data_IF_753437142765
#
_entry.id   IF_753437142765
#
_cell.length_a   1.000
_cell.length_b   1.000
_cell.length_c   1.000
_cell.angle_alpha   90.00
_cell.angle_beta   90.00
_cell.angle_gamma   90.00
#
_symmetry.space_group_name_H-M   'P 1'
#
loop_
_entity.id
_entity.type
_entity.pdbx_description
1 polymer ?
#
# COMPACT_ATOMS: atom_id res chain seq x y z
N UNK A 1 -6.19 18.59 -8.92
CA UNK A 1 -5.84 18.68 -7.75
C UNK A 1 -6.04 17.21 -7.36
N UNK A 2 -4.96 16.67 -6.50
CA UNK A 2 -5.55 15.24 -6.11
C UNK A 2 -6.38 15.07 -5.63
N UNK A 3 -7.47 13.70 -5.68
CA UNK A 3 -8.26 13.45 -5.37
C UNK A 3 -8.80 11.49 -5.36
N UNK A 4 -8.47 11.70 -4.24
CA UNK A 4 -8.28 9.90 -4.00
C UNK A 4 -9.97 9.15 -4.56
N UNK A 5 -9.50 7.89 -5.66
CA UNK A 5 -10.66 7.64 -6.03
C UNK A 5 -11.84 6.98 -5.32
N UNK A 6 -12.77 6.70 -5.24
CA UNK A 6 -13.92 6.22 -4.05
C UNK A 6 -13.62 4.65 -4.11
N UNK A 7 -13.59 4.00 -5.15
CA UNK A 7 -13.40 2.59 -4.66
C UNK A 7 -11.89 2.47 -4.06
N UNK A 8 -10.69 2.79 -3.44
CA UNK A 8 -9.78 2.77 -2.65
C UNK A 8 -10.25 3.22 -1.61
N UNK A 9 -10.69 4.61 -1.26
CA UNK A 9 -11.43 5.02 -0.14
C UNK A 9 -12.08 4.19 0.70
N UNK A 10 -13.27 3.59 -0.80
CA UNK A 10 -14.01 1.97 0.34
C UNK A 10 -13.27 1.16 0.69
N UNK A 11 -12.60 0.83 0.15
CA UNK A 11 -12.08 -1.02 -0.12
C UNK A 11 -10.22 -0.98 0.79
N UNK A 12 -9.93 0.67 1.23
CA UNK A 12 -8.80 0.61 2.16
C UNK A 12 -8.53 1.50 3.10
N UNK A 13 -7.95 1.64 4.40
CA UNK A 13 -7.78 2.01 5.72
C UNK A 13 -6.26 3.03 5.27
N UNK A 14 -6.78 4.25 5.64
CA UNK A 14 -6.36 5.68 5.61
C UNK A 14 -4.94 5.23 6.83
N UNK A 15 -3.58 4.62 6.98
CA UNK A 15 -2.89 4.27 8.05
C UNK A 15 -2.33 5.69 8.33
N UNK A 16 -1.37 6.00 7.18
CA UNK A 16 -0.49 7.82 7.48
C UNK A 16 -0.20 8.16 6.41
N UNK A 17 0.29 9.44 5.92
CA UNK A 17 1.02 9.67 5.13
C UNK A 17 2.60 9.84 4.67
N UNK A 18 3.33 9.40 4.05
CA UNK A 18 4.42 9.43 3.89
C UNK A 18 4.60 10.73 2.69
N UNK A 19 5.89 11.30 2.36
CA UNK A 19 6.63 11.99 1.37
C UNK A 19 5.90 12.27 0.42
N UNK A 20 5.21 11.53 -0.39
CA UNK A 20 4.81 11.42 -1.18
C UNK A 20 3.46 10.61 -1.60
N UNK A 21 3.02 9.53 -1.09
CA UNK A 21 2.06 8.68 -0.80
C UNK A 21 1.20 8.78 0.20
N UNK A 22 -0.25 8.36 0.30
CA UNK A 22 -0.61 7.93 1.05
C UNK A 22 0.18 6.26 1.79
N UNK A 23 -0.38 5.93 2.57
CA UNK A 23 0.12 4.68 3.35
C UNK A 23 -1.62 4.00 3.29
N UNK A 24 -1.99 3.13 2.74
CA UNK A 24 -3.18 2.57 3.25
C UNK A 24 -3.31 1.17 3.71
N UNK A 25 -4.22 0.67 4.05
CA UNK A 25 -4.24 -0.94 4.32
C UNK A 25 -5.16 -1.71 3.88
N UNK A 26 -5.75 -2.30 2.80
CA UNK A 26 -6.92 -2.96 2.13
C UNK A 26 -7.29 -3.72 3.34
N UNK A 27 -9.07 -3.86 3.12
CA UNK A 27 -9.54 -3.93 3.66
C UNK A 27 -9.75 -5.47 3.66
N UNK A 28 -8.71 -6.30 3.96
CA UNK A 28 -8.92 -7.66 3.12
C UNK A 28 -7.99 -8.46 3.72
N UNK A 29 -8.38 -8.82 5.31
CA UNK A 29 -7.29 -9.59 6.48
C UNK A 29 -6.85 -11.26 5.96
N UNK A 30 -7.18 -11.29 4.65
CA UNK A 30 -6.71 -12.49 4.15
C UNK A 30 -5.67 -12.55 3.97
N UNK A 31 -5.01 -11.08 3.78
CA UNK A 31 -3.33 -11.23 3.56
C UNK A 31 -2.90 -10.06 4.25
N UNK A 32 -1.64 -9.84 4.91
CA UNK A 32 -1.11 -8.33 5.45
C UNK A 32 -1.11 -7.66 3.87
N UNK A 33 -1.92 -6.83 3.73
CA UNK A 33 -1.78 -5.98 2.47
C UNK A 33 -1.74 -4.27 2.17
N UNK A 34 -0.77 -3.65 2.30
CA UNK A 34 -0.54 -2.51 2.04
C UNK A 34 -0.51 -1.93 0.34
N UNK A 35 -1.11 -0.57 0.34
CA UNK A 35 -1.50 0.16 -0.94
C UNK A 35 -0.59 1.40 -0.82
N UNK A 36 0.17 1.87 -1.47
CA UNK A 36 0.88 3.19 -1.64
C UNK A 36 -0.25 4.03 -2.77
N UNK A 37 -0.73 5.15 -2.56
CA UNK A 37 -1.06 6.03 -3.66
C UNK A 37 -0.45 7.08 -3.28
N UNK A 38 -0.04 7.66 -4.65
CA UNK A 38 0.99 8.82 -4.78
C UNK A 38 0.01 9.94 -4.88
N UNK A 39 0.19 10.90 -3.58
CA UNK A 39 -0.36 12.69 -4.06
C UNK A 39 0.16 13.59 -4.94
N UNK A 40 0.48 12.94 -6.16
CA UNK A 40 0.97 13.21 -7.70
C UNK A 40 -0.21 13.58 -8.87
N UNK A 41 -0.03 14.31 -9.26
CA UNK A 41 -0.86 14.89 -10.50
C UNK A 41 -0.10 15.21 -11.66
N UNK A 42 -0.84 15.19 -12.78
CA UNK A 42 0.03 15.19 -14.30
C UNK A 42 -0.10 16.93 -14.65
N UNK A 43 0.88 17.16 -15.68
CA UNK A 43 0.76 18.62 -15.96
C UNK A 43 -0.75 19.00 -16.39
N UNK A 44 -1.74 18.63 -16.66
CA UNK A 44 -3.42 18.68 -16.22
C UNK A 44 -3.99 18.60 -15.25
N UNK A 45 -3.22 18.37 -14.21
CA UNK A 45 -3.59 18.64 -12.79
C UNK A 45 -4.83 17.43 -12.25
N UNK A 46 -4.53 16.37 -13.69
CA UNK A 46 -5.04 15.54 -12.73
C UNK A 46 -4.92 13.86 -12.27
N UNK A 47 -5.05 13.46 -11.40
CA UNK A 47 -4.25 11.73 -11.12
C UNK A 47 -3.45 11.08 -11.48
N UNK A 48 -1.97 10.88 -11.73
CA UNK A 48 -1.48 9.93 -12.23
C UNK A 48 -1.89 8.40 -12.60
N UNK A 49 -1.65 8.13 -13.28
CA UNK A 49 -2.34 6.07 -13.87
C UNK A 49 -1.42 5.28 -14.07
N UNK A 50 -0.17 6.08 -14.25
CA UNK A 50 1.10 5.22 -14.32
C UNK A 50 2.49 5.50 -13.71
N UNK A 51 3.16 5.04 -13.58
CA UNK A 51 4.49 5.09 -12.91
C UNK A 51 5.58 6.17 -14.18
N UNK A 52 5.56 5.97 -15.39
CA UNK A 52 5.65 6.61 -16.51
C UNK A 52 5.63 8.42 -15.98
N UNK A 53 4.15 8.85 -15.54
CA UNK A 53 3.57 9.59 -15.52
C UNK A 53 4.10 10.91 -14.42
N UNK A 54 4.59 9.58 -13.53
CA UNK A 54 5.85 10.93 -12.16
C UNK A 54 6.62 11.31 -12.67
N UNK A 55 6.94 12.93 -11.93
CA UNK A 55 8.32 13.07 -12.25
C UNK A 55 9.57 12.23 -11.97
N UNK A 56 10.74 12.12 -12.32
CA UNK A 56 11.42 11.22 -11.96
C UNK A 56 11.89 11.60 -10.26
N UNK A 57 11.68 12.81 -10.02
CA UNK A 57 11.93 12.43 -8.70
C UNK A 57 10.77 11.80 -7.88
N UNK A 58 9.63 11.82 -8.25
CA UNK A 58 8.21 11.50 -7.36
C UNK A 58 8.64 9.82 -7.51
N UNK A 59 9.06 9.19 -9.28
CA UNK A 59 9.04 8.25 -9.24
C UNK A 59 10.21 7.58 -8.42
N UNK A 60 11.31 8.27 -7.89
CA UNK A 60 12.58 8.09 -6.95
C UNK A 60 12.11 8.06 -5.62
N UNK A 61 11.24 9.14 -5.27
CA UNK A 61 11.12 8.89 -4.02
C UNK A 61 9.09 7.82 -4.00
N UNK A 62 8.86 7.03 -4.72
CA UNK A 62 7.72 6.42 -5.00
C UNK A 62 8.34 5.12 -4.58
N UNK A 63 9.58 4.70 -5.29
CA UNK A 63 10.62 3.77 -4.60
C UNK A 63 10.97 3.34 -3.09
N UNK A 64 11.67 4.40 -3.13
CA UNK A 64 11.86 5.11 -1.72
C UNK A 64 11.27 4.82 -0.54
N UNK A 65 9.63 4.87 -0.80
CA UNK A 65 8.82 4.79 0.20
C UNK A 65 8.58 2.50 0.09
N UNK A 66 8.18 2.59 -1.02
CA UNK A 66 8.20 1.44 -1.29
C UNK A 66 8.89 0.07 -0.87
N UNK A 67 10.47 0.60 -0.83
CA UNK A 67 11.42 -0.49 -0.02
C UNK A 67 11.40 -0.09 0.87
N UNK A 68 11.08 0.90 1.90
CA UNK A 68 11.02 1.13 2.76
C UNK A 68 9.32 0.51 3.86
N UNK A 69 8.43 0.35 3.31
CA UNK A 69 7.26 -0.33 3.54
C UNK A 69 7.57 -1.72 3.10
N UNK A 70 7.95 -2.23 2.32
CA UNK A 70 8.37 -4.36 1.66
C UNK A 70 9.34 -4.25 2.92
N UNK A 71 10.19 -3.65 3.48
CA UNK A 71 10.73 -3.96 4.42
C UNK A 71 10.25 -3.99 5.66
N UNK A 72 9.43 -3.22 5.81
CA UNK A 72 9.06 -2.83 7.55
C UNK A 72 7.89 -4.08 7.68
N UNK A 73 7.15 -4.23 6.47
CA UNK A 73 6.00 -5.02 6.33
C UNK A 73 6.50 -6.36 6.75
N UNK A 74 7.35 -6.94 5.90
CA UNK A 74 8.34 -8.27 5.84
C UNK A 74 8.51 -8.16 7.36
N UNK A 75 9.83 -7.15 8.32
CA UNK A 75 10.03 -7.17 9.53
C UNK A 75 8.69 -7.93 10.51
N UNK A 76 7.45 -7.09 10.13
CA UNK A 76 6.14 -7.08 11.24
C UNK A 76 5.53 -8.33 10.97
N UNK A 77 5.44 -8.90 9.60
CA UNK A 77 4.80 -9.76 9.32
C UNK A 77 5.64 -11.38 9.50
N UNK A 78 6.90 -11.23 9.40
CA UNK A 78 8.01 -12.34 9.24
C UNK A 78 7.14 -13.28 8.28
N UNK A 79 6.67 -12.72 6.98
CA UNK A 79 6.20 -13.29 6.37
C UNK A 79 7.52 -14.23 5.27
N UNK A 80 7.16 -14.93 4.15
CA UNK A 80 8.75 -15.86 3.54
C UNK A 80 8.85 -14.12 2.21
N UNK A 81 8.06 -13.88 1.86
CA UNK A 81 8.19 -12.87 0.30
C UNK A 81 7.22 -11.76 0.41
N UNK A 82 7.53 -10.83 -0.12
CA UNK A 82 7.00 -9.56 -0.80
C UNK A 82 6.24 -10.02 -2.04
N UNK A 83 4.99 -9.54 -2.13
CA UNK A 83 4.76 -9.14 -3.75
C UNK A 83 4.59 -7.79 -3.97
N UNK A 84 5.13 -6.97 -5.30
CA UNK A 84 4.89 -5.81 -5.43
C UNK A 84 4.66 -5.67 -7.15
N UNK A 85 3.15 -4.78 -7.12
CA UNK A 85 2.71 -5.10 -8.47
C UNK A 85 1.85 -3.37 -8.33
N UNK A 86 1.87 -2.66 -9.40
CA UNK A 86 1.54 -2.02 -9.89
C UNK A 86 0.36 -2.48 -11.43
N UNK A 87 -0.85 -2.59 -11.74
CA UNK A 87 -1.96 -2.97 -12.37
C UNK A 87 -2.40 -2.16 -12.52
N UNK A 88 -4.15 -1.45 -11.84
CA UNK A 88 -4.42 -0.08 -12.81
C UNK A 88 -5.82 -0.71 -13.48
N UNK A 89 -5.87 -1.88 -13.74
CA UNK A 89 -7.17 -2.22 -15.15
C UNK A 89 -8.33 -2.10 -14.51
N UNK A 90 -8.52 -2.08 -12.98
CA UNK A 90 -9.88 -2.07 -12.71
C UNK A 90 -10.56 -0.12 -12.36
N UNK A 91 -8.91 0.36 -11.73
CA UNK A 91 -9.18 1.50 -10.74
C UNK A 91 -8.34 2.01 -11.44
N UNK A 92 -8.09 2.97 -12.56
CA UNK A 92 -6.52 3.73 -13.15
C UNK A 92 -5.50 4.88 -12.37
N UNK A 93 -6.10 5.18 -11.07
CA UNK A 93 -5.64 5.80 -10.11
C UNK A 93 -4.11 4.84 -10.22
N UNK A 94 -3.00 5.57 -10.11
CA UNK A 94 -1.85 5.36 -9.53
C UNK A 94 -1.96 4.23 -8.35
N UNK A 95 -1.83 3.11 -7.76
CA UNK A 95 -1.54 2.83 -6.97
C UNK A 95 -0.82 1.60 -6.73
N UNK A 96 -0.28 1.34 -5.61
CA UNK A 96 1.18 0.52 -5.44
C UNK A 96 1.32 -0.99 -4.55
N UNK A 97 0.94 -1.96 -4.83
CA UNK A 97 0.58 -2.85 -4.28
C UNK A 97 1.62 -3.04 -3.22
N UNK A 98 1.92 -3.45 -2.09
CA UNK A 98 2.69 -4.39 -1.13
C UNK A 98 2.33 -5.42 -0.30
N UNK A 99 2.48 -7.07 -0.62
CA UNK A 99 1.70 -7.33 -0.23
C UNK A 99 2.78 -8.79 0.54
N UNK A 100 2.21 -9.05 1.99
CA UNK A 100 3.16 -10.34 3.12
C UNK A 100 2.18 -11.85 2.40
N UNK A 101 3.24 -12.39 1.75
CA UNK A 101 3.16 -13.75 1.19
C UNK A 101 3.90 -14.69 2.06
N UNK A 102 3.22 -15.97 2.44
CA UNK A 102 3.12 -16.84 2.94
C UNK A 102 3.12 -18.54 1.99
N UNK A 103 3.82 -19.33 2.33
CA UNK A 103 3.48 -20.97 1.74
C UNK A 103 2.28 -21.54 1.97
N UNK A 104 1.58 -21.17 3.48
CA UNK A 104 -0.05 -21.63 3.88
C UNK A 104 -0.97 -20.04 3.29
N UNK A 105 -0.38 -19.39 3.36
CA UNK A 105 -1.99 -18.28 2.48
C UNK A 105 -2.73 -19.12 1.55
N UNK A 106 -3.98 -18.06 1.44
CA UNK A 106 -4.90 -18.67 0.94
C UNK A 106 -4.38 -19.08 -0.86
N UNK A 107 -3.84 -18.26 -1.59
CA UNK A 107 -3.56 -18.10 -2.81
C UNK A 107 -2.48 -18.78 -3.15
N UNK A 108 -1.51 -19.20 -2.49
CA UNK A 108 0.30 -19.15 -2.53
C UNK A 108 0.07 -20.64 -3.89
N UNK A 109 1.07 -20.83 -4.60
CA UNK A 109 2.27 -19.61 -4.65
C UNK A 109 1.61 -18.60 -5.98
N UNK A 110 0.55 -18.45 -6.57
CA UNK A 110 -0.03 -17.65 -7.66
C UNK A 110 -0.46 -16.34 -6.90
N UNK A 111 -1.23 -15.82 -7.44
CA UNK A 111 -1.21 -14.13 -7.08
C UNK A 111 -2.39 -13.95 -6.28
N UNK A 112 -2.62 -12.61 -5.85
CA UNK A 112 -3.91 -12.67 -4.72
C UNK A 112 -4.86 -11.95 -5.66
N UNK A 113 -4.79 -11.27 -6.82
CA UNK A 113 -5.44 -10.72 -7.36
C UNK A 113 -6.71 -11.32 -7.76
N UNK A 114 -7.54 -10.96 -7.54
CA UNK A 114 -8.92 -11.49 -8.47
C UNK A 114 -9.49 -12.93 -7.75
N UNK A 115 -8.66 -13.48 -6.67
CA UNK A 115 -8.72 -15.11 -6.40
C UNK A 115 -9.82 -14.49 -4.52
N UNK A 116 -11.07 -15.07 -4.76
CA UNK A 116 -12.07 -15.09 -3.92
C UNK A 116 -12.44 -13.95 -3.06
N UNK A 117 -13.08 -13.91 -2.33
CA UNK A 117 -13.51 -12.54 -1.97
C UNK A 117 -12.80 -12.16 -0.43
N UNK A 118 -13.03 -10.95 -0.82
CA UNK A 118 -12.46 -9.91 0.46
C UNK A 118 -12.85 -10.18 1.95
N UNK A 119 -12.27 -10.64 2.92
CA UNK A 119 -12.55 -10.54 4.07
C UNK A 119 -12.21 -9.30 5.37
N UNK A 120 -13.05 -8.49 5.87
CA UNK A 120 -12.53 -7.79 6.51
C UNK A 120 -11.89 -7.88 7.83
N UNK A 121 -11.14 -6.80 8.01
CA UNK A 121 -10.31 -6.63 9.38
C UNK A 121 -10.97 -6.99 10.73
N UNK A 122 -10.47 -8.27 11.50
CA UNK A 122 -10.91 -7.93 12.60
C UNK A 122 -10.10 -6.86 13.42
N UNK A 123 -10.76 -6.14 14.01
CA UNK A 123 -10.19 -4.58 15.12
C UNK A 123 -9.02 -4.94 15.54
N UNK A 124 -8.97 -6.23 16.47
CA UNK A 124 -7.86 -6.37 17.16
C UNK A 124 -6.69 -6.49 16.50
N UNK A 125 -6.66 -7.71 15.42
CA UNK A 125 -5.76 -8.13 14.54
C UNK A 125 -4.86 -6.67 13.71
N UNK A 126 -6.22 -5.90 13.06
CA UNK A 126 -5.82 -4.86 12.85
C UNK A 126 -5.04 -3.45 13.46
N UNK A 127 -5.50 -3.22 14.70
CA UNK A 127 -4.85 -2.51 15.23
C UNK A 127 -3.12 -2.96 15.77
N UNK A 128 -3.34 -4.29 16.01
CA UNK A 128 -2.23 -4.82 16.28
C UNK A 128 -1.15 -4.54 15.37
N UNK A 129 -1.51 -4.63 14.44
CA UNK A 129 -0.29 -4.78 12.31
C UNK A 129 -0.09 -3.32 12.48
N UNK A 130 -1.17 -2.27 12.63
CA UNK A 130 -1.28 -0.67 12.17
C UNK A 130 0.08 -0.21 13.13
N UNK A 131 -0.13 -0.79 14.88
CA UNK A 131 1.00 -0.46 15.39
C UNK A 131 2.14 -0.77 15.23
N UNK A 132 2.38 -1.58 14.88
CA UNK A 132 3.72 -2.29 14.59
C UNK A 132 4.46 -1.61 13.49
N UNK A 133 3.57 -1.70 12.36
CA UNK A 133 4.36 -1.35 11.06
C UNK A 133 4.15 0.53 10.99
N UNK A 134 3.53 1.22 11.81
CA UNK A 134 3.62 2.69 11.98
C UNK A 134 5.13 3.28 12.78
N UNK A 135 5.10 1.97 14.17
CA UNK A 135 6.73 2.39 14.88
C UNK A 135 7.72 1.90 14.50
N UNK A 136 7.22 0.66 13.17
CA UNK A 136 8.93 0.40 12.76
C UNK A 136 9.04 1.21 11.30
N UNK A 137 8.22 2.30 10.47
CA UNK A 137 8.26 3.36 10.23
C UNK A 137 9.09 4.16 10.34
N UNK A 138 8.50 4.80 12.03
CA UNK A 138 9.04 5.81 12.36
C UNK A 138 10.25 5.53 12.71
N UNK A 139 10.49 4.52 12.92
CA UNK A 139 12.17 4.04 12.90
C UNK A 139 13.21 4.51 11.69
N UNK A 140 12.43 4.64 10.82
CA UNK A 140 13.18 4.24 9.30
C UNK A 140 13.13 6.02 8.91
N UNK A 141 12.47 7.05 9.87
CA UNK A 141 11.99 8.16 9.26
C UNK A 141 11.38 8.79 8.93
N UNK A 142 10.16 7.56 8.31
CA UNK A 142 8.95 8.14 7.92
C UNK A 142 7.99 8.27 9.06
N UNK A 143 7.91 9.09 9.57
CA UNK A 143 7.33 9.93 10.97
C UNK A 143 5.53 10.00 10.09
N UNK A 144 4.24 9.18 10.77
CA UNK A 144 3.31 9.44 10.34
C UNK A 144 3.03 11.18 10.53
N UNK A 145 2.50 11.45 9.73
CA UNK A 145 1.97 13.03 9.59
C UNK A 145 0.54 12.71 10.83
N UNK A 146 0.42 13.80 11.25
CA UNK A 146 -0.13 13.76 12.47
C UNK A 146 -1.42 13.62 12.53
N UNK A 147 -2.88 12.83 13.42
CA UNK A 147 -3.80 12.59 13.35
C UNK A 147 -4.96 14.44 13.31
#
# INVERSE_FOLDING_TARGET
MFQLDTRIERDSILLTKLPLCQLRLQNDQRYPWLVLVPEAVDEHGQTVTEVHDLSERDASQLLKESNAVAEVLKKVTGCKKINIANLGNVVEQLHWHIVARNENDITWPGPIWGVGNAIPWDEKKRHQLVVSLLESLSQKGFKPSGN
#
